data_IF_120072739803
#
_entry.id   IF_120072739803
#
_cell.length_a   1.000
_cell.length_b   1.000
_cell.length_c   1.000
_cell.angle_alpha   90.00
_cell.angle_beta   90.00
_cell.angle_gamma   90.00
#
_symmetry.space_group_name_H-M   'P 1'
#
loop_
_entity.id
_entity.type
_entity.pdbx_description
1 polymer ?
#
# COMPACT_ATOMS: atom_id res chain seq x y z
N UNK A 1 -10.98 -7.76 -0.55
CA UNK A 1 -12.09 -7.37 -0.99
C UNK A 1 -12.76 -6.83 -2.60
N UNK A 2 -13.16 -7.76 -3.22
CA UNK A 2 -13.09 -7.49 -4.56
C UNK A 2 -14.88 -6.27 -5.01
N UNK A 3 -14.76 -5.68 -5.58
CA UNK A 3 -16.19 -4.81 -6.34
C UNK A 3 -15.99 -4.27 -7.76
N UNK A 4 -17.06 -4.29 -8.71
CA UNK A 4 -17.22 -4.09 -9.69
C UNK A 4 -17.99 -2.57 -9.74
N UNK A 5 -17.64 -1.50 -10.11
CA UNK A 5 -18.18 -0.16 -10.63
C UNK A 5 -18.84 0.38 -11.55
N UNK A 6 -20.19 0.86 -11.84
CA UNK A 6 -19.98 0.84 -13.06
C UNK A 6 -19.71 3.07 -12.77
N UNK A 7 -19.16 3.62 -13.61
CA UNK A 7 -18.70 4.92 -13.40
C UNK A 7 -20.07 5.65 -14.47
N UNK A 8 -20.23 4.90 -15.79
CA UNK A 8 -21.15 5.52 -16.94
C UNK A 8 -21.85 4.18 -17.47
N UNK A 9 -22.82 3.92 -18.58
CA UNK A 9 -23.04 3.18 -19.27
C UNK A 9 -22.03 1.93 -19.98
N UNK A 10 -21.13 2.66 -20.56
CA UNK A 10 -19.78 2.26 -21.23
C UNK A 10 -18.39 2.26 -20.58
N UNK A 11 -18.37 2.87 -19.09
CA UNK A 11 -17.36 2.52 -18.00
C UNK A 11 -17.12 1.83 -16.98
N UNK A 12 -16.57 0.86 -16.95
CA UNK A 12 -17.13 -0.19 -15.55
C UNK A 12 -15.85 -0.47 -14.69
N UNK A 13 -15.51 -0.20 -14.06
CA UNK A 13 -14.10 -0.48 -13.07
C UNK A 13 -13.90 -1.51 -12.01
N UNK A 14 -12.77 -2.74 -11.97
CA UNK A 14 -12.49 -3.27 -11.28
C UNK A 14 -11.73 -2.91 -9.70
N UNK A 15 -12.27 -2.79 -8.97
CA UNK A 15 -11.36 -2.44 -7.60
C UNK A 15 -10.89 -3.80 -6.79
N UNK A 16 -9.79 -3.97 -6.17
CA UNK A 16 -9.44 -4.75 -5.73
C UNK A 16 -8.75 -4.23 -4.00
N UNK A 17 -9.59 -4.12 -2.96
CA UNK A 17 -8.42 -4.03 -1.49
C UNK A 17 -8.30 -4.91 -1.27
N UNK A 18 -6.82 -4.55 -1.09
CA UNK A 18 -6.08 -6.04 -0.02
C UNK A 18 -5.59 -5.11 1.44
N UNK A 19 -5.13 -6.13 2.03
CA UNK A 19 -3.99 -6.23 3.33
C UNK A 19 -3.65 -7.33 3.24
N UNK A 20 -2.32 -7.29 3.04
CA UNK A 20 -1.08 -8.46 3.10
C UNK A 20 -1.29 -8.62 4.73
N UNK A 21 0.05 -9.39 5.24
CA UNK A 21 0.26 -10.12 6.35
C UNK A 21 1.58 -8.56 6.63
N UNK A 22 0.74 -8.56 8.03
CA UNK A 22 1.96 -7.47 8.33
C UNK A 22 3.03 -7.61 9.27
N UNK A 23 3.40 -9.77 9.65
CA UNK A 23 4.06 -9.31 10.21
C UNK A 23 5.09 -9.90 9.57
N UNK A 24 6.73 -10.16 10.38
CA UNK A 24 7.91 -9.87 9.92
C UNK A 24 8.03 -8.94 8.67
N UNK A 25 8.57 -8.15 8.80
CA UNK A 25 8.42 -6.77 7.45
C UNK A 25 10.23 -7.04 7.07
N UNK A 26 10.63 -6.84 5.96
CA UNK A 26 11.60 -7.43 5.33
C UNK A 26 12.65 -5.93 4.91
N UNK A 27 11.88 -5.18 5.44
CA UNK A 27 12.62 -3.57 6.12
C UNK A 27 12.63 -3.87 7.20
N UNK A 28 11.57 -4.40 8.68
CA UNK A 28 12.01 -5.11 9.83
C UNK A 28 13.49 -5.78 9.63
N UNK A 29 13.59 -6.64 8.72
CA UNK A 29 15.25 -7.54 8.91
C UNK A 29 16.15 -6.42 8.82
N UNK A 30 16.01 -5.99 7.31
CA UNK A 30 16.88 -4.68 7.43
C UNK A 30 17.40 -3.84 8.49
N UNK A 31 16.36 -3.25 8.89
CA UNK A 31 16.59 -2.64 9.96
C UNK A 31 17.65 -3.39 11.31
N UNK A 32 17.14 -4.67 11.40
CA UNK A 32 18.15 -5.42 12.26
C UNK A 32 19.48 -6.17 11.74
N UNK A 33 20.03 -5.81 10.54
CA UNK A 33 21.24 -5.42 9.89
C UNK A 33 21.04 -6.90 9.30
N UNK A 34 19.77 -7.43 8.75
CA UNK A 34 20.40 -8.72 7.94
C UNK A 34 20.70 -8.35 6.33
N UNK A 35 21.25 -9.62 5.65
CA UNK A 35 21.32 -9.27 4.24
C UNK A 35 20.65 -8.99 3.23
N UNK A 36 21.15 -8.57 2.04
CA UNK A 36 19.87 -8.85 1.49
C UNK A 36 18.86 -9.74 0.83
N UNK A 37 19.90 -11.09 0.87
CA UNK A 37 19.37 -12.33 0.44
C UNK A 37 18.15 -12.70 1.12
N UNK A 38 18.46 -12.20 2.65
CA UNK A 38 17.72 -12.92 3.60
C UNK A 38 16.48 -11.79 3.67
N UNK A 39 16.32 -10.54 3.67
CA UNK A 39 14.76 -9.82 3.56
C UNK A 39 13.78 -10.59 2.42
N UNK A 40 13.95 -11.14 1.56
CA UNK A 40 13.13 -11.65 0.88
C UNK A 40 12.29 -13.09 1.55
N UNK A 41 13.58 -13.86 2.43
CA UNK A 41 12.52 -14.84 3.04
C UNK A 41 11.84 -14.23 4.29
N UNK A 42 12.07 -12.74 4.87
CA UNK A 42 11.10 -12.21 6.01
C UNK A 42 10.02 -12.00 5.56
N UNK A 43 9.85 -11.80 4.05
CA UNK A 43 8.56 -11.14 3.66
C UNK A 43 7.10 -11.91 4.32
N UNK A 44 7.36 -12.58 4.90
CA UNK A 44 6.36 -13.44 5.08
C UNK A 44 5.04 -14.04 4.35
N UNK A 45 5.67 -14.49 3.72
CA UNK A 45 4.66 -14.72 2.78
C UNK A 45 3.57 -14.02 1.56
N UNK A 46 3.77 -13.18 1.94
CA UNK A 46 2.97 -11.98 1.54
C UNK A 46 3.46 -11.99 -0.80
N UNK A 47 4.26 -12.57 -0.60
CA UNK A 47 4.53 -12.76 -2.63
C UNK A 47 3.40 -14.20 -2.76
N UNK A 48 3.54 -15.20 -1.75
CA UNK A 48 2.63 -15.83 -2.39
C UNK A 48 0.87 -15.61 -1.95
N UNK A 49 1.32 -15.08 -1.11
CA UNK A 49 -0.64 -14.56 -0.61
C UNK A 49 -1.26 -13.38 -2.36
N UNK A 50 0.20 -12.81 -2.52
CA UNK A 50 -0.07 -11.58 -4.08
C UNK A 50 -0.18 -12.92 -5.02
N UNK A 51 0.44 -14.13 -5.29
CA UNK A 51 0.39 -15.13 -6.54
C UNK A 51 -0.87 -15.57 -6.51
N UNK A 52 -1.84 -15.95 -5.12
CA UNK A 52 -3.25 -16.48 -4.72
C UNK A 52 -3.88 -15.70 -5.50
N UNK A 53 -3.64 -14.19 -4.84
CA UNK A 53 -4.83 -13.26 -5.52
C UNK A 53 -4.73 -13.21 -6.92
N UNK A 54 -3.76 -13.21 -7.49
CA UNK A 54 -3.42 -13.27 -8.54
C UNK A 54 -4.17 -14.52 -9.63
N UNK A 55 -3.77 -15.88 -9.21
CA UNK A 55 -4.60 -16.51 -9.54
C UNK A 55 -5.91 -16.75 -9.69
N UNK A 56 -6.44 -16.64 -8.29
CA UNK A 56 -7.96 -16.31 -8.14
C UNK A 56 -8.71 -15.77 -8.95
N UNK A 57 -7.82 -14.29 -9.07
CA UNK A 57 -8.87 -13.31 -9.90
C UNK A 57 -8.70 -13.13 -11.58
N UNK A 58 -7.56 -13.68 -11.85
CA UNK A 58 -7.08 -13.96 -13.24
C UNK A 58 -6.56 -12.47 -13.63
N UNK A 59 -5.82 -11.72 -12.40
CA UNK A 59 -4.87 -10.48 -12.86
C UNK A 59 -4.15 -10.51 -13.82
N UNK A 60 -3.62 -11.70 -14.33
CA UNK A 60 -2.17 -11.90 -15.46
C UNK A 60 -2.62 -12.13 -16.26
N UNK A 61 -4.19 -12.00 -16.52
CA UNK A 61 -4.85 -12.39 -18.18
C UNK A 61 -5.52 -11.28 -18.46
N UNK A 62 -4.52 -11.25 -20.07
CA UNK A 62 -5.05 -9.74 -20.91
C UNK A 62 -6.19 -10.08 -21.52
N UNK A 63 -7.17 -9.32 -21.36
CA UNK A 63 -8.31 -9.99 -22.42
C UNK A 63 -8.87 -8.23 -23.37
N UNK A 64 -9.04 -8.67 -24.51
CA UNK A 64 -10.06 -8.17 -25.32
C UNK A 64 -10.62 -7.30 -24.82
N UNK A 65 -10.76 -5.79 -24.61
CA UNK A 65 -11.63 -5.09 -24.15
C UNK A 65 -12.46 -5.00 -22.60
N UNK A 66 -10.47 -5.31 -22.00
CA UNK A 66 -9.99 -5.42 -20.49
C UNK A 66 -10.62 -3.98 -20.14
N UNK A 67 -12.07 -4.43 -18.82
CA UNK A 67 -11.56 -3.40 -17.89
C UNK A 67 -10.94 -3.04 -17.23
N UNK A 68 -10.38 -1.55 -17.28
CA UNK A 68 -9.45 -0.98 -16.09
C UNK A 68 -9.43 -1.61 -14.56
N UNK A 69 -8.56 -1.81 -13.96
CA UNK A 69 -8.86 -2.41 -12.72
C UNK A 69 -7.61 -1.33 -11.92
N UNK A 70 -7.55 -1.68 -10.45
CA UNK A 70 -7.06 -0.90 -9.66
C UNK A 70 -7.34 -2.00 -8.23
N UNK A 71 -5.83 -2.25 -8.28
CA UNK A 71 -5.14 -2.89 -6.75
C UNK A 71 -4.98 -1.85 -5.50
N UNK A 72 -5.42 -1.62 -4.53
CA UNK A 72 -5.50 -0.70 -3.61
C UNK A 72 -5.67 -1.70 -2.05
N UNK A 73 -4.38 -0.98 -1.47
CA UNK A 73 -4.91 -0.99 0.04
C UNK A 73 -3.18 -0.88 0.61
N UNK A 74 -3.38 -1.34 2.05
CA UNK A 74 -2.24 -2.28 2.71
C UNK A 74 -1.00 -3.42 2.52
N UNK A 75 -0.25 -3.28 1.50
CA UNK A 75 0.64 -4.05 1.19
C UNK A 75 1.13 -4.77 2.42
N UNK A 76 1.70 -3.89 3.32
CA UNK A 76 2.60 -4.26 3.95
C UNK A 76 4.20 -4.53 3.96
N UNK A 77 4.14 -3.91 2.43
CA UNK A 77 5.52 -4.40 2.13
C UNK A 77 6.39 -2.94 1.59
N UNK A 78 7.15 -2.55 1.08
CA UNK A 78 7.48 -1.02 0.50
C UNK A 78 7.79 -1.56 -1.16
N UNK A 79 7.96 -0.68 -1.81
CA UNK A 79 7.81 -0.45 -3.57
C UNK A 79 9.26 -0.54 -4.04
N UNK A 80 9.30 -1.55 -4.90
CA UNK A 80 10.50 -1.70 -5.84
C UNK A 80 11.18 -0.81 -6.23
N UNK A 81 10.08 0.31 -6.53
CA UNK A 81 10.45 2.28 -6.97
C UNK A 81 11.05 2.73 -5.83
N UNK A 82 11.42 2.67 -4.96
CA UNK A 82 11.93 3.57 -3.54
C UNK A 82 12.59 2.77 -3.01
N UNK A 83 13.25 1.68 -2.66
CA UNK A 83 14.30 0.81 -2.61
C UNK A 83 15.39 0.94 -3.41
N UNK A 84 15.77 2.25 -4.09
CA UNK A 84 16.50 1.70 -4.62
C UNK A 84 17.90 3.07 -3.83
N UNK A 85 18.76 2.97 -5.14
CA UNK A 85 20.38 3.42 -5.00
C UNK A 85 20.62 4.72 -4.43
N UNK A 86 19.53 5.87 -5.02
CA UNK A 86 19.33 7.47 -4.49
C UNK A 86 19.01 7.27 -3.34
N UNK A 87 18.33 6.43 -2.46
CA UNK A 87 17.36 6.17 -1.15
C UNK A 87 18.06 5.47 -0.34
N UNK A 88 19.43 4.33 -0.75
CA UNK A 88 19.91 3.49 0.44
C UNK A 88 20.17 4.09 1.65
N UNK A 89 20.48 5.35 1.35
CA UNK A 89 20.90 5.68 3.03
C UNK A 89 20.07 5.63 4.14
N UNK A 90 18.65 6.26 3.38
CA UNK A 90 17.51 5.99 3.89
C UNK A 90 17.26 4.13 4.57
N UNK A 91 16.99 3.43 3.20
CA UNK A 91 16.92 2.41 3.43
C UNK A 91 17.96 1.13 3.94
N UNK A 92 18.97 1.46 4.89
CA UNK A 92 19.65 0.87 5.38
C UNK A 92 20.97 0.45 5.11
N UNK A 93 21.46 1.30 3.72
CA UNK A 93 22.27 0.76 2.95
C UNK A 93 22.11 -0.24 2.06
N UNK A 94 20.49 -0.48 1.73
CA UNK A 94 20.27 -1.63 0.85
C UNK A 94 19.30 -0.77 -0.52
N UNK A 95 19.42 -1.36 -1.37
CA UNK A 95 18.51 -1.25 -2.33
C UNK A 95 18.05 -3.07 -2.48
N UNK A 96 16.75 -2.82 -3.01
CA UNK A 96 15.95 -4.16 -2.80
C UNK A 96 14.75 -3.94 -3.77
N UNK A 97 14.66 -4.92 -4.99
CA UNK A 97 13.38 -5.10 -5.93
C UNK A 97 12.09 -5.45 -5.12
N UNK A 98 11.83 -5.12 -4.20
CA UNK A 98 10.36 -5.97 -3.45
C UNK A 98 9.56 -6.75 -4.24
N UNK A 99 8.92 -7.89 -4.39
CA UNK A 99 8.69 -8.76 -4.99
C UNK A 99 7.73 -8.76 -5.48
N UNK A 100 6.70 -8.52 -4.01
CA UNK A 100 5.12 -8.22 -4.15
C UNK A 100 4.58 -6.83 -5.29
N UNK A 101 5.39 -5.90 -5.51
CA UNK A 101 4.90 -4.64 -6.48
C UNK A 101 5.87 -5.36 -7.15
N UNK A 102 7.30 -5.45 -7.69
CA UNK A 102 7.56 -6.18 -8.67
C UNK A 102 6.70 -7.14 -9.68
N UNK A 103 6.20 -8.31 -8.91
CA UNK A 103 5.12 -8.71 -9.63
C UNK A 103 3.72 -8.00 -10.72
N UNK A 104 3.26 -7.15 -9.61
CA UNK A 104 2.23 -6.73 -10.10
C UNK A 104 2.55 -5.51 -11.19
N UNK A 105 3.82 -4.82 -11.44
CA UNK A 105 4.12 -4.32 -12.27
C UNK A 105 4.51 -5.30 -13.23
N UNK A 106 4.89 -5.86 -13.17
CA UNK A 106 5.22 -7.10 -14.61
C UNK A 106 3.94 -7.82 -15.18
N UNK A 107 3.20 -7.71 -14.29
CA UNK A 107 1.77 -8.23 -15.11
C UNK A 107 0.85 -7.18 -15.27
N UNK A 108 1.57 -5.64 -15.66
CA UNK A 108 1.18 -4.27 -15.98
C UNK A 108 0.34 -3.34 -15.29
N UNK A 109 0.71 -3.98 -13.53
CA UNK A 109 -0.13 -2.62 -12.97
C UNK A 109 0.91 -1.38 -13.11
N UNK A 110 0.62 -0.41 -12.79
CA UNK A 110 1.41 0.94 -12.64
C UNK A 110 1.00 1.71 -11.41
N UNK A 111 1.72 1.99 -10.67
CA UNK A 111 1.96 2.91 -9.42
C UNK A 111 1.60 4.22 -10.04
N UNK A 112 0.47 4.38 -9.13
CA UNK A 112 -0.33 6.11 -9.22
C UNK A 112 0.36 7.22 -8.74
N UNK A 113 0.89 6.51 -7.87
CA UNK A 113 2.06 7.80 -7.23
C UNK A 113 3.00 7.93 -7.58
N UNK A 114 3.97 6.93 -8.24
CA UNK A 114 5.33 6.84 -8.48
C UNK A 114 5.06 7.53 -10.60
N UNK A 115 4.00 7.46 -10.71
CA UNK A 115 3.47 8.08 -12.14
C UNK A 115 3.68 9.86 -12.10
N UNK A 116 2.95 10.17 -10.77
CA UNK A 116 3.23 11.65 -10.60
C UNK A 116 3.82 12.00 -10.02
N UNK A 117 4.78 11.28 -9.46
CA UNK A 117 5.92 11.63 -8.16
C UNK A 117 7.14 10.58 -8.51
N UNK A 118 7.59 10.53 -9.30
CA UNK A 118 8.57 9.95 -10.43
C UNK A 118 10.20 9.95 -9.67
N UNK A 119 10.31 10.47 -8.28
CA UNK A 119 11.68 10.80 -7.57
C UNK A 119 11.33 10.66 -6.35
N UNK A 120 11.85 9.33 -5.53
CA UNK A 120 11.51 8.41 -4.37
C UNK A 120 12.57 9.50 -3.18
N UNK A 121 13.56 9.94 -4.05
CA UNK A 121 14.16 11.13 -2.61
C UNK A 121 13.32 12.11 -2.19
N UNK A 122 12.29 12.90 -3.28
CA UNK A 122 11.94 14.34 -3.16
C UNK A 122 10.57 13.89 -2.45
N UNK A 123 10.23 12.83 -2.99
CA UNK A 123 9.03 12.62 -2.75
C UNK A 123 8.93 11.12 -2.62
N UNK A 124 9.04 10.62 -1.06
CA UNK A 124 9.57 9.44 -0.70
C UNK A 124 7.77 8.61 -0.33
N UNK A 125 6.58 9.37 -0.13
CA UNK A 125 5.01 9.21 0.46
C UNK A 125 5.17 8.01 1.51
N UNK A 126 6.09 7.86 2.22
CA UNK A 126 6.14 7.08 2.99
C UNK A 126 4.87 7.12 3.93
N UNK A 127 4.30 5.79 3.94
CA UNK A 127 2.93 5.77 4.87
C UNK A 127 3.16 4.78 5.69
N UNK A 128 4.22 4.29 6.28
CA UNK A 128 4.84 3.45 7.43
C UNK A 128 5.97 4.05 7.68
N UNK A 129 6.85 4.47 8.80
CA UNK A 129 5.78 5.09 10.02
C UNK A 129 5.59 6.25 10.23
N UNK A 130 4.81 6.83 9.44
CA UNK A 130 4.58 8.24 9.83
C UNK A 130 5.45 9.04 11.11
N UNK A 131 4.90 8.60 11.86
CA UNK A 131 4.32 8.67 13.36
C UNK A 131 5.77 8.56 14.34
N UNK A 132 6.18 7.39 14.18
CA UNK A 132 6.96 6.85 15.07
C UNK A 132 8.58 7.09 14.01
N UNK A 133 9.61 7.44 14.67
CA UNK A 133 11.06 7.33 13.98
C UNK A 133 11.55 6.44 14.57
N UNK A 134 11.53 5.91 15.55
CA UNK A 134 12.78 4.90 16.25
C UNK A 134 11.94 3.84 17.15
N UNK A 135 12.96 2.71 17.26
CA UNK A 135 12.04 1.52 17.46
C UNK A 135 13.27 0.84 18.43
N UNK A 136 12.46 0.48 20.00
CA UNK A 136 12.71 -0.16 21.01
C UNK A 136 14.18 -1.05 20.48
N UNK A 137 14.01 -2.08 19.97
CA UNK A 137 14.34 -3.20 19.29
C UNK A 137 15.37 -2.87 19.06
N UNK A 138 15.76 -2.07 17.47
CA UNK A 138 16.57 -1.97 16.52
C UNK A 138 16.78 -0.42 16.28
N UNK A 139 16.74 0.74 17.19
CA UNK A 139 17.08 1.80 16.96
C UNK A 139 16.31 2.44 16.22
N UNK A 140 16.42 2.37 14.48
CA UNK A 140 15.77 3.18 13.64
C UNK A 140 14.19 2.36 13.39
N UNK A 141 12.97 2.97 13.47
CA UNK A 141 11.90 2.56 12.77
C UNK A 141 11.85 2.03 11.16
N UNK A 142 11.53 1.37 10.25
CA UNK A 142 11.49 2.16 8.95
C UNK A 142 10.42 2.89 8.54
N UNK A 143 10.67 3.63 7.45
CA UNK A 143 10.04 4.41 6.75
C UNK A 143 9.93 4.39 5.09
N UNK A 144 8.99 3.29 4.97
CA UNK A 144 8.90 3.24 4.12
C UNK A 144 7.67 3.30 3.76
N UNK A 145 7.14 3.84 2.28
CA UNK A 145 5.60 3.73 1.30
C UNK A 145 5.04 2.26 1.40
N UNK A 146 3.96 1.94 1.72
CA UNK A 146 3.44 0.22 2.51
C UNK A 146 2.41 0.51 1.73
N UNK A 147 1.76 1.49 1.43
CA UNK A 147 0.23 1.79 1.05
C UNK A 147 0.06 1.96 -0.59
N UNK A 148 -0.65 1.38 -1.37
CA UNK A 148 -0.70 1.80 -2.70
C UNK A 148 -1.89 1.64 -3.29
N UNK A 149 -2.15 2.34 -4.83
CA UNK A 149 -2.99 2.12 -5.38
C UNK A 149 -2.15 2.10 -6.65
N UNK A 150 -2.26 0.87 -7.33
CA UNK A 150 -1.88 0.35 -8.39
C UNK A 150 -2.96 -0.16 -9.33
N UNK A 151 -2.54 0.46 -10.59
CA UNK A 151 -3.90 0.64 -11.34
C UNK A 151 -3.29 0.01 -12.77
N UNK A 152 -4.28 -0.77 -14.05
CA UNK A 152 -3.86 -1.64 -15.19
C UNK A 152 -5.04 -1.14 -16.25
N UNK A 153 -5.10 -0.79 -17.25
CA UNK A 153 -5.92 -0.04 -18.73
C UNK A 153 -5.83 0.92 -18.40
N UNK A 154 -7.28 1.50 -19.61
CA UNK A 154 -6.83 2.89 -19.67
C UNK A 154 -7.46 4.06 -18.33
N UNK A 155 -6.49 4.32 -17.41
CA UNK A 155 -6.39 4.86 -16.41
C UNK A 155 -5.40 5.73 -16.36
N UNK A 156 -5.42 7.40 -15.76
CA UNK A 156 -4.31 7.91 -15.38
C UNK A 156 -4.70 8.61 -13.82
N UNK A 157 -3.43 8.67 -13.05
CA UNK A 157 -3.55 9.66 -12.16
C UNK A 157 -3.46 10.90 -12.39
N UNK A 158 -4.14 11.96 -11.89
CA UNK A 158 -4.34 13.52 -11.61
C UNK A 158 -3.71 14.18 -10.84
N UNK A 159 -3.93 13.53 -9.76
CA UNK A 159 -3.26 14.68 -8.46
C UNK A 159 -3.24 13.77 -7.33
N UNK A 160 -2.66 14.08 -6.07
CA UNK A 160 -2.49 13.48 -5.03
C UNK A 160 -3.50 14.51 -4.16
N UNK A 161 -4.44 13.90 -3.52
CA UNK A 161 -5.08 14.59 -2.44
C UNK A 161 -4.73 13.89 -1.19
N UNK A 162 -4.13 14.47 -0.10
CA UNK A 162 -4.06 14.58 0.96
C UNK A 162 -4.73 15.13 2.21
N UNK A 163 -5.37 14.31 2.79
CA UNK A 163 -6.68 14.60 3.86
C UNK A 163 -5.89 14.71 5.21
N UNK A 164 -5.07 16.67 5.22
CA UNK A 164 -4.41 17.02 6.77
C UNK A 164 -5.58 16.76 7.19
N UNK A 165 -5.13 16.13 8.47
CA UNK A 165 -6.34 16.68 9.88
C UNK A 165 -6.66 18.21 10.49
N UNK A 166 -5.78 18.88 9.89
CA UNK A 166 -6.03 20.37 9.94
C UNK A 166 -7.15 21.03 9.50
N UNK A 167 -7.66 20.47 8.40
CA UNK A 167 -9.01 21.33 7.22
C UNK A 167 -10.38 20.45 7.53
N UNK A 168 -10.51 19.30 7.97
CA UNK A 168 -11.75 19.07 9.04
C UNK A 168 -11.71 19.56 10.34
N UNK A 169 -12.39 20.54 10.99
CA UNK A 169 -12.40 21.12 12.35
C UNK A 169 -12.89 19.44 12.90
N UNK A 170 -12.26 19.05 13.94
CA UNK A 170 -13.05 18.05 14.53
C UNK A 170 -12.99 18.92 15.91
N UNK A 171 -12.98 20.35 16.16
CA UNK A 171 -13.77 20.87 17.18
C UNK A 171 -14.97 20.16 17.80
N UNK A 172 -16.07 19.82 17.06
CA UNK A 172 -17.02 19.53 17.00
C UNK A 172 -17.98 18.02 17.75
N UNK A 173 -17.10 17.08 16.99
CA UNK A 173 -17.21 15.56 17.53
C UNK A 173 -16.74 15.06 19.30
N UNK A 174 -16.31 16.03 19.49
CA UNK A 174 -15.51 15.76 20.99
C UNK A 174 -16.73 15.60 22.78
N UNK A 175 -18.16 15.93 21.95
CA UNK A 175 -19.48 15.87 22.78
C UNK A 175 -20.00 14.87 22.83
N UNK A 176 -19.89 13.53 22.21
CA UNK A 176 -21.23 12.62 22.03
C UNK A 176 -20.95 11.14 21.25
N UNK A 177 -19.48 10.61 21.48
CA UNK A 177 -19.52 9.37 21.67
C UNK A 177 -18.52 8.64 23.06
N UNK A 178 -19.73 8.10 24.00
CA UNK A 178 -19.43 7.50 24.79
C UNK A 178 -19.71 6.10 24.43
N UNK A 179 -19.00 4.75 24.63
CA UNK A 179 -19.53 3.39 24.06
C UNK A 179 -20.69 3.30 25.03
N UNK A 180 -21.05 3.89 26.00
CA UNK A 180 -22.42 3.66 26.77
C UNK A 180 -23.46 3.77 26.18
N UNK A 181 -23.63 5.23 25.34
CA UNK A 181 -24.63 6.03 24.64
C UNK A 181 -25.01 5.06 23.33
N UNK A 182 -24.12 3.82 22.86
CA UNK A 182 -24.09 4.05 21.85
C UNK A 182 -25.25 2.09 21.78
N UNK A 183 -25.04 1.43 23.04
CA UNK A 183 -25.82 0.43 23.73
C UNK A 183 -27.23 0.64 23.89
N UNK A 184 -27.35 1.73 24.64
CA UNK A 184 -29.19 2.24 24.92
C UNK A 184 -29.67 2.39 23.64
N UNK A 185 -29.92 2.67 22.61
CA UNK A 185 -30.65 3.27 21.37
C UNK A 185 -31.06 1.93 20.75
N UNK A 186 -30.26 0.51 21.15
CA UNK A 186 -30.62 -0.58 20.12
C UNK A 186 -31.39 -2.05 21.07
N UNK A 187 -31.97 -1.31 21.85
CA UNK A 187 -32.95 -2.45 23.12
C UNK A 187 -34.00 -2.20 23.27
N UNK A 188 -34.78 -0.70 22.73
CA UNK A 188 -35.79 -0.48 22.54
C UNK A 188 -35.95 -0.30 20.84
N UNK A 189 -35.98 -1.65 20.26
CA UNK A 189 -36.76 -1.89 18.94
C UNK A 189 -37.26 -3.78 18.84
#
# INVERSE_FOLDING_TARGET
MYVRLNLSESFQLDVYNIHLDWRNGGSYCAARGARVEELLECESGRLNQTIELIKASGLDQIKQNEKPKIILGDFNTPSHLDWVDSTREIHFNRTVEWPVTKLLADIGFKDSYRELYPDPVNDPANTWSTTEKTNRLFGREPQDRIDFILYRGNLRPIEKISLKSRQFPIRNLRRKISVRSWAKERLAL
#
